data_IF_811431816950
#
_entry.id   IF_811431816950
#
_cell.length_a   1.000
_cell.length_b   1.000
_cell.length_c   1.000
_cell.angle_alpha   90.00
_cell.angle_beta   90.00
_cell.angle_gamma   90.00
#
_symmetry.space_group_name_H-M   'P 1'
#
loop_
_entity.id
_entity.type
_entity.pdbx_description
1 polymer ?
#
# COMPACT_ATOMS: atom_id res chain seq x y z
N UNK A 1 -10.99 1.49 20.54
CA UNK A 1 -10.50 2.38 20.15
C UNK A 1 -10.23 1.80 18.75
N UNK A 2 -11.79 1.84 17.90
CA UNK A 2 -11.96 1.09 16.39
C UNK A 2 -10.91 2.60 15.47
N UNK A 3 -10.29 2.16 14.75
CA UNK A 3 -9.79 2.88 13.44
C UNK A 3 -11.08 3.07 12.44
N UNK A 4 -12.11 4.27 12.42
CA UNK A 4 -13.40 4.27 11.03
C UNK A 4 -12.09 4.90 9.74
N UNK A 5 -11.50 5.62 9.60
CA UNK A 5 -10.87 5.73 8.51
C UNK A 5 -9.37 5.34 8.42
N UNK A 6 -9.06 5.27 6.99
CA UNK A 6 -7.54 4.83 6.72
C UNK A 6 -6.76 5.76 5.68
N UNK A 7 -5.53 6.21 5.84
CA UNK A 7 -5.26 6.70 4.33
C UNK A 7 -3.82 6.10 4.49
N UNK A 8 -3.40 5.71 2.74
CA UNK A 8 -2.57 5.00 2.48
C UNK A 8 -1.93 5.75 1.74
N UNK A 9 -0.66 6.17 1.73
CA UNK A 9 0.69 6.77 0.89
C UNK A 9 1.57 5.65 0.02
N UNK A 10 1.57 5.86 -0.77
CA UNK A 10 2.27 4.77 -1.97
C UNK A 10 3.25 5.25 -2.70
N UNK A 11 4.54 5.41 -2.77
CA UNK A 11 5.29 6.21 -4.10
C UNK A 11 4.79 5.36 -5.59
N UNK A 12 3.96 3.95 -5.26
CA UNK A 12 4.27 3.00 -6.87
C UNK A 12 2.91 3.58 -7.13
N UNK A 13 2.96 4.51 -8.16
CA UNK A 13 1.35 5.14 -8.88
C UNK A 13 0.91 4.29 -9.36
N UNK A 14 1.52 2.74 -10.14
CA UNK A 14 0.70 1.70 -10.63
C UNK A 14 -0.03 0.98 -8.98
N UNK A 15 0.08 0.74 -8.27
CA UNK A 15 -0.56 0.13 -7.10
C UNK A 15 -1.21 1.40 -6.48
N UNK A 16 -1.47 2.82 -6.66
CA UNK A 16 -2.10 3.37 -6.17
C UNK A 16 -3.40 3.12 -7.15
N UNK A 17 -3.15 3.46 -8.43
CA UNK A 17 -4.20 3.30 -10.06
C UNK A 17 -5.20 2.10 -9.92
N UNK A 18 -4.29 0.83 -9.06
CA UNK A 18 -4.93 -0.18 -9.21
C UNK A 18 -6.05 -0.71 -7.84
N UNK A 19 -5.09 0.37 -6.48
CA UNK A 19 -6.29 0.30 -5.75
C UNK A 19 -7.27 1.06 -5.75
N UNK A 20 -7.29 2.17 -6.27
CA UNK A 20 -8.35 3.31 -6.81
C UNK A 20 -9.53 2.49 -8.10
N UNK A 21 -9.20 1.42 -8.87
CA UNK A 21 -9.63 1.20 -9.89
C UNK A 21 -9.83 1.30 -11.36
N UNK A 22 -9.00 2.66 -11.36
CA UNK A 22 -8.47 2.92 -12.68
C UNK A 22 -7.70 1.73 -13.17
N UNK A 23 -6.91 1.79 -12.87
CA UNK A 23 -5.93 0.16 -13.60
C UNK A 23 -6.64 -1.19 -13.14
N UNK A 24 -6.73 -1.96 -13.95
CA UNK A 24 -7.15 -3.57 -14.12
C UNK A 24 -5.96 -4.25 -14.32
N UNK A 25 -5.73 -5.16 -13.24
CA UNK A 25 -4.61 -5.60 -13.30
C UNK A 25 -4.82 -7.26 -14.42
N UNK A 26 -4.17 -7.76 -15.09
CA UNK A 26 -4.06 -9.13 -16.05
C UNK A 26 -2.90 -9.99 -15.15
N UNK A 27 -2.22 -9.99 -14.23
CA UNK A 27 -1.35 -10.98 -13.56
C UNK A 27 -2.66 -11.78 -12.48
N UNK A 28 -2.47 -12.92 -12.38
CA UNK A 28 -3.50 -13.60 -11.64
C UNK A 28 -3.00 -13.42 -9.88
N UNK A 29 -1.84 -13.11 -9.73
CA UNK A 29 -1.23 -12.91 -8.30
C UNK A 29 -1.53 -11.33 -7.91
N UNK A 30 -0.79 -10.58 -9.16
CA UNK A 30 -1.75 -8.86 -8.65
C UNK A 30 -3.19 -8.80 -8.15
N UNK A 31 -4.14 -10.06 -8.83
CA UNK A 31 -4.93 -9.58 -8.67
C UNK A 31 -5.80 -10.13 -7.23
N UNK A 32 -4.87 -11.41 -6.84
CA UNK A 32 -5.08 -11.80 -5.70
C UNK A 32 -4.57 -10.97 -4.25
N UNK A 33 -4.11 -9.98 -4.55
CA UNK A 33 -3.31 -8.77 -3.60
C UNK A 33 -4.16 -8.53 -3.66
N UNK A 34 -4.62 -7.88 -4.66
CA UNK A 34 -5.62 -6.45 -5.08
C UNK A 34 -7.24 -6.85 -4.29
N UNK A 35 -7.55 -8.15 -4.23
CA UNK A 35 -8.61 -8.91 -3.49
C UNK A 35 -8.30 -8.23 -1.97
N UNK A 36 -6.93 -8.69 -1.64
CA UNK A 36 -6.99 -9.34 0.09
C UNK A 36 -7.06 -7.36 0.15
N UNK A 37 -5.92 -6.86 -0.36
CA UNK A 37 -6.19 -5.50 -0.10
C UNK A 37 -7.77 -4.45 0.38
N UNK A 38 -8.77 -4.95 -0.88
CA UNK A 38 -9.36 -4.52 -0.81
C UNK A 38 -10.56 -4.81 0.53
N UNK A 39 -10.31 -6.46 0.75
CA UNK A 39 -10.85 -7.34 2.01
C UNK A 39 -10.62 -6.22 3.14
N UNK A 40 -9.21 -6.09 2.96
CA UNK A 40 -8.85 -5.12 4.56
C UNK A 40 -9.52 -3.98 4.86
N UNK A 41 -9.05 -3.04 3.60
CA UNK A 41 -9.83 -1.89 3.32
C UNK A 41 -11.26 -1.77 3.92
N UNK A 42 -12.28 -2.88 3.56
CA UNK A 42 -13.65 -3.03 3.73
C UNK A 42 -14.02 -3.40 5.40
N UNK A 43 -13.12 -3.05 5.77
CA UNK A 43 -13.08 -3.09 7.30
C UNK A 43 -13.16 -1.60 8.42
N UNK A 44 -12.77 -0.76 7.19
CA UNK A 44 -12.60 0.78 7.49
C UNK A 44 -14.18 1.29 6.68
N UNK A 45 -14.33 2.52 7.85
CA UNK A 45 -15.95 3.57 7.13
C UNK A 45 -15.33 3.91 6.12
N UNK A 46 -13.89 4.73 5.86
CA UNK A 46 -13.74 5.18 4.57
C UNK A 46 -12.11 5.04 4.54
N UNK A 47 -12.03 4.63 3.10
CA UNK A 47 -10.03 4.34 2.96
C UNK A 47 -9.68 4.99 1.35
N UNK A 48 -8.94 5.92 1.81
CA UNK A 48 -8.19 6.38 0.98
C UNK A 48 -6.68 5.93 0.47
N UNK A 49 -6.62 5.77 -0.84
CA UNK A 49 -4.71 5.38 -0.96
C UNK A 49 -4.13 6.81 -2.44
N UNK A 50 -3.37 7.38 -1.86
CA UNK A 50 -2.78 8.29 -2.40
C UNK A 50 -1.37 8.02 -3.28
N UNK A 51 -0.97 8.01 -4.12
CA UNK A 51 0.63 8.47 -4.75
C UNK A 51 1.08 9.53 -4.07
N UNK A 52 2.33 9.02 -3.51
CA UNK A 52 3.11 10.49 -3.12
C UNK A 52 4.34 10.63 -4.00
N UNK A 53 4.70 11.51 -4.26
CA UNK A 53 6.19 11.62 -4.86
C UNK A 53 7.23 10.96 -3.45
N UNK A 54 8.50 10.19 -3.99
CA UNK A 54 9.44 9.10 -3.66
C UNK A 54 10.58 10.05 -2.51
N UNK A 55 10.43 11.34 -2.51
CA UNK A 55 10.82 12.69 -1.63
C UNK A 55 9.97 12.11 -0.52
N UNK A 56 9.01 12.45 -0.43
CA UNK A 56 7.75 12.22 0.90
C UNK A 56 7.36 10.95 1.49
N UNK A 57 8.46 9.87 0.91
CA UNK A 57 8.14 8.70 1.42
C UNK A 57 9.25 8.13 2.06
N UNK A 58 10.36 8.95 2.06
CA UNK A 58 11.86 9.01 2.25
C UNK A 58 12.01 7.95 3.90
N UNK A 59 10.75 8.51 4.61
CA UNK A 59 10.74 7.32 6.15
C UNK A 59 10.65 6.00 5.66
N UNK A 60 9.52 5.76 4.41
CA UNK A 60 9.71 4.52 4.37
C UNK A 60 10.65 3.72 3.84
N UNK A 61 11.14 4.59 2.95
CA UNK A 61 12.31 4.07 1.98
C UNK A 61 13.57 3.57 3.28
N UNK A 62 13.82 4.28 4.31
CA UNK A 62 14.84 4.02 5.48
C UNK A 62 14.63 2.54 6.46
N UNK A 63 13.48 2.19 6.25
CA UNK A 63 12.75 1.04 6.66
C UNK A 63 13.16 -0.01 6.11
N UNK A 64 13.01 -0.44 5.00
CA UNK A 64 13.70 -1.50 4.21
C UNK A 64 15.44 -1.70 4.82
N UNK A 65 16.18 -0.75 4.53
CA UNK A 65 17.56 -0.27 5.36
C UNK A 65 17.96 -0.76 6.25
N UNK A 66 16.94 -0.35 7.14
CA UNK A 66 16.91 -1.18 8.52
C UNK A 66 17.01 -2.45 9.02
N UNK A 67 15.80 -2.94 7.99
CA UNK A 67 15.67 -4.11 8.05
C UNK A 67 16.82 -5.23 7.43
N UNK A 68 17.26 -4.67 6.26
CA UNK A 68 17.95 -5.85 5.91
C UNK A 68 19.36 -5.93 6.55
N UNK A 69 19.78 -4.88 7.30
CA UNK A 69 21.30 -4.28 8.39
C UNK A 69 21.11 -5.74 9.30
N UNK A 70 19.54 -5.83 9.58
CA UNK A 70 19.71 -7.15 11.12
C UNK A 70 19.89 -8.38 10.12
N UNK A 71 20.73 -8.69 9.78
CA UNK A 71 21.42 -10.21 9.45
C UNK A 71 21.58 -10.73 10.73
N UNK A 72 20.08 -12.20 10.76
CA UNK A 72 20.18 -13.00 12.16
C UNK A 72 21.11 -13.56 12.59
N UNK A 73 21.53 -12.91 13.70
CA UNK A 73 22.78 -14.37 14.34
C UNK A 73 21.94 -15.62 14.46
#
# INVERSE_FOLDING_TARGET
>A
MEVEEIRIFTDSQLVASQVSGEYQTKDERLVEYLSLIKEKLARFRESEVKHVPRGHNSRVDILPKLASTRKRK
#
